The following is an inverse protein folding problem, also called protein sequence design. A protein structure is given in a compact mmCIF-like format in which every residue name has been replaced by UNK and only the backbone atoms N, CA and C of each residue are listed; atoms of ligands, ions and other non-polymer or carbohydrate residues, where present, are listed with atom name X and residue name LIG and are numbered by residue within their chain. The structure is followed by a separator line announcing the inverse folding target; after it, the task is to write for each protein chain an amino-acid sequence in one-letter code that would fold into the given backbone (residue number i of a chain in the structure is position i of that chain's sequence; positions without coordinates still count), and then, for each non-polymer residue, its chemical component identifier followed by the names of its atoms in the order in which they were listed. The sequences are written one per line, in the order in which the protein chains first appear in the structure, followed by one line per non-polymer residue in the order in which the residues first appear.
data_IF_689838132700
#
_entry.id   IF_689838132700
#
_cell.length_a   1.000
_cell.length_b   1.000
_cell.length_c   1.000
_cell.angle_alpha   90.00
_cell.angle_beta   90.00
_cell.angle_gamma   90.00
#
_symmetry.space_group_name_H-M   'P 1'
#
loop_
_entity.id
_entity.type
_entity.pdbx_description
1 polymer ?
#
# COMPACT_ATOMS: atom_id res chain seq x y z
N UNK A 1 26.78 -8.43 -12.21
CA UNK A 1 24.95 -8.33 -12.62
C UNK A 1 24.38 -9.57 -12.94
N UNK A 2 25.40 -10.37 -13.44
CA UNK A 2 25.07 -12.38 -13.15
C UNK A 2 24.47 -12.69 -12.03
N UNK A 3 25.41 -12.59 -11.17
CA UNK A 3 25.31 -13.18 -9.64
C UNK A 3 24.31 -12.52 -9.29
N UNK A 4 23.80 -11.34 -8.89
CA UNK A 4 22.33 -10.87 -8.79
C UNK A 4 21.33 -11.20 -9.42
N UNK A 5 21.23 -11.40 -10.50
CA UNK A 5 20.29 -12.24 -11.51
C UNK A 5 20.20 -13.60 -11.22
N UNK A 6 21.16 -14.57 -10.82
CA UNK A 6 20.93 -15.77 -10.42
C UNK A 6 20.54 -15.45 -9.06
N UNK A 7 20.60 -14.71 -8.42
CA UNK A 7 20.07 -14.84 -6.29
C UNK A 7 19.14 -14.66 -6.64
N UNK A 8 18.09 -13.77 -7.80
CA UNK A 8 16.98 -13.71 -7.74
C UNK A 8 15.84 -14.25 -8.50
N UNK A 9 16.61 -15.35 -9.29
CA UNK A 9 15.85 -17.07 -9.59
C UNK A 9 16.35 -18.02 -8.59
N UNK A 10 16.77 -18.48 -7.34
CA UNK A 10 17.56 -19.01 -6.71
C UNK A 10 16.35 -18.68 -5.58
N UNK A 11 15.41 -17.64 -5.61
CA UNK A 11 14.73 -17.65 -4.70
C UNK A 11 12.95 -18.40 -4.39
N UNK A 12 12.56 -19.05 -3.62
CA UNK A 12 11.20 -19.69 -4.11
C UNK A 12 10.12 -18.43 -4.41
N UNK A 13 9.61 -18.94 -5.46
CA UNK A 13 8.20 -18.50 -6.28
C UNK A 13 7.01 -18.11 -5.50
N UNK A 14 7.31 -19.09 -4.17
CA UNK A 14 5.74 -19.69 -3.74
C UNK A 14 6.58 -19.69 -2.00
N UNK A 15 5.47 -18.99 -0.95
CA UNK A 15 5.94 -18.86 0.20
C UNK A 15 5.35 -20.28 0.88
N UNK A 16 5.51 -20.47 2.69
CA UNK A 16 5.47 -21.61 2.93
C UNK A 16 4.05 -21.66 2.59
N UNK A 17 3.52 -20.58 2.55
CA UNK A 17 1.20 -20.85 2.89
C UNK A 17 1.20 -21.01 1.53
N UNK A 18 1.78 -21.22 0.41
CA UNK A 18 1.45 -21.49 -1.15
C UNK A 18 1.14 -20.37 -2.09
N UNK A 19 1.40 -19.21 -1.40
CA UNK A 19 1.47 -18.07 -2.04
C UNK A 19 2.12 -17.42 -2.43
N UNK A 20 2.27 -16.47 -3.88
CA UNK A 20 3.10 -16.03 -4.54
C UNK A 20 3.78 -15.39 -3.81
N UNK A 21 5.15 -15.21 -4.03
CA UNK A 21 5.86 -13.81 -3.48
C UNK A 21 7.20 -13.71 -4.22
N UNK A 22 7.29 -14.54 -5.67
CA UNK A 22 8.08 -14.27 -6.70
C UNK A 22 9.07 -13.05 -5.78
N UNK A 23 9.86 -12.25 -6.37
CA UNK A 23 11.17 -11.54 -5.81
C UNK A 23 11.08 -10.67 -4.59
N UNK A 24 9.79 -10.76 -4.18
CA UNK A 24 9.11 -9.31 -2.89
C UNK A 24 9.35 -10.29 -1.59
N UNK A 25 9.64 -11.50 -1.71
CA UNK A 25 9.84 -11.92 -0.50
C UNK A 25 8.34 -12.44 0.54
N UNK A 26 7.54 -11.16 0.47
CA UNK A 26 5.97 -11.35 1.10
C UNK A 26 5.19 -11.34 0.40
N UNK A 27 4.09 -12.08 0.25
CA UNK A 27 2.73 -12.00 -0.45
C UNK A 27 2.32 -10.66 -0.47
N UNK A 28 2.28 -10.32 1.17
CA UNK A 28 0.81 -8.88 1.10
C UNK A 28 1.88 -8.18 0.48
N UNK A 29 3.17 -7.80 0.54
CA UNK A 29 4.42 -6.39 -0.44
C UNK A 29 3.70 -7.08 -1.96
N UNK A 30 3.95 -7.97 -2.32
CA UNK A 30 3.50 -8.07 -3.75
C UNK A 30 1.94 -7.99 -3.70
N UNK A 31 1.32 -8.19 -3.35
CA UNK A 31 -0.57 -7.82 -3.26
C UNK A 31 -0.40 -6.19 -3.54
N UNK A 32 0.11 -5.47 -2.42
CA UNK A 32 0.20 -3.90 -3.01
C UNK A 32 0.61 -3.39 -4.06
N UNK A 33 2.18 -3.72 -4.47
CA UNK A 33 2.66 -3.68 -5.55
C UNK A 33 1.92 -4.03 -6.66
N UNK A 34 1.21 -4.96 -7.02
CA UNK A 34 0.38 -5.24 -7.93
C UNK A 34 -0.74 -4.58 -8.25
N UNK A 35 -1.48 -3.80 -7.15
CA UNK A 35 -2.90 -3.46 -6.89
C UNK A 35 -2.37 -1.96 -7.31
N UNK A 36 -1.22 -1.55 -6.99
CA UNK A 36 -0.91 0.07 -7.12
C UNK A 36 -0.26 0.25 -8.18
N UNK A 37 0.29 -1.23 -9.37
CA UNK A 37 0.80 -0.98 -10.41
C UNK A 37 -0.59 -1.33 -11.66
N UNK A 38 -1.63 -1.66 -11.08
CA UNK A 38 -3.14 -1.60 -11.80
C UNK A 38 -3.60 -0.51 -11.49
N UNK A 39 -3.61 0.00 -10.84
CA UNK A 39 -4.56 1.18 -10.02
C UNK A 39 -3.76 2.65 -11.19
N UNK A 40 -2.44 2.67 -11.25
CA UNK A 40 -1.67 3.36 -12.28
C UNK A 40 -2.15 3.23 -13.64
N UNK A 41 -1.88 1.76 -14.21
CA UNK A 41 -2.04 1.42 -15.89
C UNK A 41 -3.84 1.83 -15.66
N UNK A 42 -4.27 1.25 -14.45
CA UNK A 42 -6.40 2.10 -14.99
C UNK A 42 -6.22 3.90 -15.15
N UNK A 43 -5.66 4.27 -14.76
CA UNK A 43 -5.24 5.94 -14.15
C UNK A 43 -5.30 6.14 -15.30
N UNK A 44 -4.20 6.00 -16.19
CA UNK A 44 -3.45 6.46 -17.21
C UNK A 44 -4.11 5.96 -18.63
N UNK A 45 -4.41 4.99 -18.55
CA UNK A 45 -5.45 4.33 -19.90
C UNK A 45 -5.57 4.79 -21.12
N UNK A 46 -6.00 6.41 -20.72
CA UNK A 46 -6.40 7.21 -22.05
C UNK A 46 -5.47 8.37 -22.39
N UNK A 47 -4.34 8.29 -21.98
CA UNK A 47 -3.24 8.75 -22.88
C UNK A 47 -2.39 7.54 -23.76
N UNK A 48 -3.25 6.82 -23.90
CA UNK A 48 -1.90 5.61 -24.67
C UNK A 48 -2.83 5.05 -25.75
N UNK A 49 -2.21 5.32 -26.89
CA UNK A 49 -2.65 4.73 -28.22
C UNK A 49 -2.08 3.86 -28.93
N UNK A 50 -2.76 2.95 -29.79
CA UNK A 50 -1.80 2.26 -30.79
C UNK A 50 -1.55 1.22 -30.09
N UNK A 51 -0.72 0.74 -30.37
CA UNK A 51 -0.19 -0.70 -29.96
C UNK A 51 0.09 -0.70 -28.79
N UNK A 52 0.82 0.29 -28.41
CA UNK A 52 0.87 0.79 -26.82
C UNK A 52 -0.34 0.44 -25.83
N UNK A 53 -1.44 1.00 -26.07
CA UNK A 53 -2.92 0.15 -25.31
C UNK A 53 -2.66 -1.38 -25.16
N UNK A 54 -2.53 -2.45 -26.53
CA UNK A 54 -2.92 -3.89 -26.12
C UNK A 54 -1.51 -4.15 -25.41
N UNK A 55 -0.83 -3.84 -25.33
CA UNK A 55 0.70 -3.82 -24.48
C UNK A 55 0.18 -3.98 -23.10
N UNK A 56 -0.21 -2.67 -22.72
CA UNK A 56 -0.54 -1.86 -21.52
C UNK A 56 -1.78 -2.71 -21.08
N UNK A 57 -2.65 -3.64 -21.62
CA UNK A 57 -4.09 -3.89 -21.30
C UNK A 57 -3.15 -5.32 -21.05
N UNK A 58 -2.71 -6.10 -21.75
CA UNK A 58 -1.65 -7.25 -21.95
C UNK A 58 -1.13 -7.40 -20.45
N UNK A 59 -0.26 -6.34 -20.19
CA UNK A 59 0.73 -6.19 -19.04
C UNK A 59 -0.78 -6.18 -17.73
N UNK A 60 -2.16 -5.31 -17.59
CA UNK A 60 -2.60 -5.15 -16.66
C UNK A 60 -3.38 -6.26 -16.36
N UNK A 61 -3.68 -7.27 -17.37
CA UNK A 61 -4.16 -8.85 -17.16
C UNK A 61 -3.26 -9.15 -16.48
N UNK A 62 -2.16 -9.53 -16.86
CA UNK A 62 -0.57 -10.36 -15.69
C UNK A 62 -0.34 -9.81 -14.64
N UNK A 63 -0.89 -8.33 -14.17
CA UNK A 63 -0.86 -7.87 -12.96
C UNK A 63 -2.11 -7.95 -11.98
N UNK A 64 -3.08 -8.19 -12.86
CA UNK A 64 -4.31 -8.56 -11.78
C UNK A 64 -4.36 -10.00 -11.64
N UNK A 65 -3.73 -11.01 -12.68
CA UNK A 65 -3.45 -12.59 -12.11
C UNK A 65 -2.41 -12.87 -11.10
N UNK A 66 -1.18 -11.63 -10.93
CA UNK A 66 -0.29 -11.73 -10.04
C UNK A 66 -1.00 -11.67 -8.43
N UNK A 67 -1.82 -10.54 -8.61
CA UNK A 67 -2.43 -10.06 -7.36
C UNK A 67 -3.29 -10.93 -7.28
N UNK A 68 -4.56 -11.24 -7.83
CA UNK A 68 -4.96 -12.82 -7.07
C UNK A 68 -4.27 -14.25 -6.84
N UNK A 69 -3.17 -14.24 -7.52
CA UNK A 69 -2.25 -15.53 -6.63
C UNK A 69 -1.50 -14.69 -5.82
N UNK A 70 -1.66 -13.58 -4.93
CA UNK A 70 -0.91 -12.68 -3.71
C UNK A 70 -1.87 -13.76 -2.64
N UNK A 71 -2.82 -14.16 -2.56
CA UNK A 71 -4.08 -14.39 -2.10
C UNK A 71 -3.88 -13.44 -0.77
N UNK A 72 -3.28 -11.81 -1.03
CA UNK A 72 -3.61 -11.11 0.18
C UNK A 72 -5.33 -9.68 -0.40
N UNK A 73 -6.12 -10.49 0.96
CA UNK A 73 -7.85 -9.77 1.36
C UNK A 73 -7.51 -8.31 1.64
N UNK A 74 -6.72 -8.02 2.09
CA UNK A 74 -6.30 -6.61 2.32
C UNK A 74 -6.05 -5.73 1.25
N UNK A 75 -5.23 -6.28 -0.01
CA UNK A 75 -4.91 -5.64 -0.71
C UNK A 75 -6.27 -5.97 -1.94
N UNK A 76 -6.74 -6.87 -2.11
CA UNK A 76 -8.17 -7.13 -2.45
C UNK A 76 -8.78 -5.88 -2.21
N UNK A 77 -9.30 -5.77 -0.94
CA UNK A 77 -10.45 -4.79 -0.73
C UNK A 77 -10.08 -3.59 -1.37
N UNK A 78 -8.73 -3.14 -0.97
CA UNK A 78 -8.09 -1.83 -0.83
C UNK A 78 -8.62 -1.04 -2.03
N UNK A 79 -7.88 -2.26 -3.27
CA UNK A 79 -8.03 -2.53 -4.68
C UNK A 79 -9.34 -2.12 -5.09
N UNK A 80 -10.30 -2.96 -4.33
CA UNK A 80 -11.76 -2.48 -4.68
C UNK A 80 -12.33 -0.96 -4.46
N UNK A 81 -11.87 -0.64 -3.33
CA UNK A 81 -12.85 0.23 -2.81
C UNK A 81 -12.18 1.98 -3.60
N UNK A 82 -10.48 1.64 -3.96
CA UNK A 82 -10.11 2.74 -4.80
C UNK A 82 -10.62 2.61 -6.04
N UNK A 83 -10.81 1.31 -6.90
CA UNK A 83 -11.80 1.64 -8.55
C UNK A 83 -12.97 1.51 -7.98
N UNK A 84 -13.53 1.28 -7.18
CA UNK A 84 -15.19 2.04 -7.09
C UNK A 84 -14.85 3.51 -6.61
N UNK A 85 -14.04 4.05 -6.50
CA UNK A 85 -13.64 5.48 -6.29
C UNK A 85 -13.83 6.27 -7.65
N UNK A 86 -12.86 5.34 -8.04
CA UNK A 86 -12.16 5.74 -9.72
C UNK A 86 -12.92 5.45 -10.87
N UNK A 87 -13.88 5.06 -10.69
CA UNK A 87 -15.17 4.39 -11.13
C UNK A 87 -15.85 5.52 -11.06
N UNK A 88 -16.57 5.81 -10.07
CA UNK A 88 -17.77 6.46 -9.67
C UNK A 88 -16.87 8.42 -9.84
N UNK A 89 -15.44 8.29 -9.89
CA UNK A 89 -15.32 10.13 -10.43
C UNK A 89 -14.85 10.48 -11.62
N UNK A 90 -14.80 8.56 -12.80
CA UNK A 90 -15.01 8.61 -14.11
C UNK A 90 -16.21 9.21 -14.74
N UNK A 91 -17.16 7.95 -14.04
CA UNK A 91 -17.98 7.81 -14.63
C UNK A 91 -19.64 9.20 -14.47
N UNK A 92 -19.95 9.27 -15.75
CA UNK A 92 -20.60 10.73 -16.02
C UNK A 92 -22.74 10.14 -15.25
N UNK A 93 -22.15 8.35 -15.23
CA UNK A 93 -23.87 8.11 -14.88
C UNK A 93 -23.36 7.00 -13.92
N UNK A 94 -24.08 7.37 -12.50
CA UNK A 94 -23.79 7.02 -11.51
C UNK A 94 -24.06 5.46 -10.70
N UNK A 95 -25.22 5.28 -11.94
CA UNK A 95 -25.38 3.69 -11.94
C UNK A 95 -24.24 2.44 -12.74
N UNK A 96 -23.14 2.97 -13.17
CA UNK A 96 -22.12 2.27 -14.41
C UNK A 96 -21.31 1.95 -12.99
N UNK A 97 -20.45 2.62 -12.13
CA UNK A 97 -19.46 2.10 -11.05
C UNK A 97 -20.36 1.46 -10.41
N UNK A 98 -21.88 1.16 -10.20
CA UNK A 98 -22.25 0.29 -9.04
C UNK A 98 -22.35 -1.01 -9.67
N UNK A 99 -22.72 -0.77 -11.14
CA UNK A 99 -23.27 -2.17 -11.76
C UNK A 99 -21.33 -3.05 -11.55
N UNK A 100 -20.26 -2.06 -12.32
CA UNK A 100 -19.04 -2.80 -12.13
C UNK A 100 -18.53 -3.37 -11.15
N UNK A 101 -18.72 -2.34 -10.04
CA UNK A 101 -18.43 -2.82 -8.42
C UNK A 101 -19.07 -4.27 -7.92
N UNK A 102 -20.36 -4.47 -8.05
CA UNK A 102 -21.02 -5.40 -7.64
C UNK A 102 -20.62 -6.61 -8.52
N UNK A 103 -20.41 -6.75 -10.32
CA UNK A 103 -19.86 -7.41 -11.13
C UNK A 103 -18.31 -8.15 -10.43
N UNK A 104 -17.51 -7.04 -10.40
CA UNK A 104 -16.56 -7.09 -9.47
C UNK A 104 -16.59 -8.31 -8.05
N UNK A 105 -17.29 -8.03 -7.54
CA UNK A 105 -17.52 -8.07 -6.51
C UNK A 105 -17.71 -9.84 -6.57
N UNK A 106 -18.44 -10.20 -7.29
CA UNK A 106 -19.55 -11.30 -8.07
C UNK A 106 -18.37 -12.23 -8.45
N UNK A 107 -17.59 -11.70 -9.56
CA UNK A 107 -16.22 -12.22 -10.35
C UNK A 107 -15.44 -13.00 -8.88
N UNK A 108 -14.66 -11.89 -8.00
CA UNK A 108 -14.19 -12.38 -6.95
C UNK A 108 -14.45 -13.65 -6.21
N UNK A 109 -15.57 -13.41 -5.90
CA UNK A 109 -16.30 -14.61 -5.28
C UNK A 109 -16.16 -16.14 -5.84
N UNK A 110 -16.34 -16.16 -7.01
CA UNK A 110 -16.46 -17.35 -8.09
C UNK A 110 -14.90 -17.61 -8.27
N UNK A 111 -14.35 -16.87 -8.28
CA UNK A 111 -12.60 -17.12 -8.80
C UNK A 111 -11.78 -17.13 -7.31
N UNK A 112 -12.13 -16.83 -6.44
CA UNK A 112 -11.44 -17.20 -5.15
C UNK A 112 -11.41 -18.72 -4.76
N UNK A 113 -10.43 -19.23 -4.66
CA UNK A 113 -10.24 -20.89 -3.95
C UNK A 113 -11.14 -21.28 -2.86
N UNK A 114 -11.51 -21.73 -2.63
CA UNK A 114 -13.06 -22.89 -1.90
C UNK A 114 -12.31 -22.14 -0.42
N UNK A 115 -10.93 -22.91 0.05
CA UNK A 115 -10.12 -21.83 1.51
C UNK A 115 -10.37 -20.87 1.69
N UNK A 116 -10.10 -19.77 0.72
CA UNK A 116 -10.43 -18.55 0.43
C UNK A 116 -11.96 -17.82 1.11
N UNK A 117 -12.46 -18.72 0.11
CA UNK A 117 -13.91 -18.50 0.48
C UNK A 117 -15.08 -18.87 1.66
N UNK A 118 -14.35 -19.59 2.34
CA UNK A 118 -14.47 -20.10 4.20
C UNK A 118 -13.98 -19.36 4.66
N UNK A 119 -12.90 -18.57 4.71
CA UNK A 119 -11.93 -17.81 5.48
C UNK A 119 -12.82 -16.28 5.56
N UNK A 120 -13.45 -16.17 4.33
CA UNK A 120 -14.03 -14.55 4.07
C UNK A 120 -15.52 -14.89 5.02
N UNK A 121 -16.55 -16.09 4.63
CA UNK A 121 -17.35 -16.59 4.99
C UNK A 121 -17.45 -16.41 6.53
N UNK A 122 -16.59 -17.38 7.09
CA UNK A 122 -16.43 -16.76 8.53
C UNK A 122 -15.85 -15.93 9.29
N UNK A 123 -14.69 -15.12 8.69
CA UNK A 123 -14.63 -13.72 9.00
C UNK A 123 -16.00 -13.09 9.40
N UNK A 124 -17.10 -12.87 8.02
CA UNK A 124 -18.44 -12.44 7.94
C UNK A 124 -19.76 -13.11 9.16
N UNK A 125 -19.24 -14.70 9.15
CA UNK A 125 -20.35 -15.04 10.44
C UNK A 125 -20.03 -14.89 11.64
N UNK A 126 -18.83 -14.79 12.04
CA UNK A 126 -18.34 -14.88 13.33
C UNK A 126 -17.04 -13.57 13.73
N UNK A 127 -16.98 -12.41 13.11
CA UNK A 127 -16.19 -11.38 12.80
C UNK A 127 -15.13 -11.42 14.24
N UNK A 128 -15.47 -11.31 15.56
CA UNK A 128 -14.93 -11.76 16.73
C UNK A 128 -14.10 -12.93 17.48
N UNK A 129 -14.34 -13.86 16.61
CA UNK A 129 -14.08 -15.51 16.80
C UNK A 129 -13.01 -15.42 14.93
N UNK A 130 -12.54 -14.45 14.78
CA UNK A 130 -11.95 -14.92 13.49
C UNK A 130 -10.81 -15.05 13.98
N UNK A 131 -10.26 -16.43 13.72
CA UNK A 131 -8.49 -16.28 14.05
C UNK A 131 -7.60 -15.50 13.71
N UNK A 132 -7.73 -14.51 12.38
CA UNK A 132 -7.28 -13.00 12.16
C UNK A 132 -7.37 -12.56 13.50
N UNK A 133 -8.43 -11.92 13.82
CA UNK A 133 -8.25 -10.97 14.72
C UNK A 133 -8.07 -11.27 16.19
N UNK A 134 -8.19 -12.83 16.63
CA UNK A 134 -7.59 -13.22 17.60
C UNK A 134 -6.40 -12.86 17.71
N UNK A 135 -5.65 -13.84 16.90
CA UNK A 135 -4.30 -13.59 16.47
C UNK A 135 -3.60 -12.04 16.39
N UNK A 136 -4.48 -10.50 15.87
CA UNK A 136 -4.17 -9.39 16.15
C UNK A 136 -4.09 -8.91 17.00
N UNK A 137 -5.30 -8.94 18.10
CA UNK A 137 -5.59 -8.48 19.36
C UNK A 137 -4.67 -8.37 20.18
N UNK A 138 -4.12 -9.49 21.08
CA UNK A 138 -2.65 -9.36 21.82
C UNK A 138 -1.59 -7.91 20.85
N UNK A 139 -1.13 -8.39 19.25
CA UNK A 139 -0.41 -7.57 18.82
C UNK A 139 -0.37 -5.91 19.35
N UNK A 140 -1.96 -5.49 18.82
CA UNK A 140 -2.19 -4.54 18.98
C UNK A 140 -2.80 -3.72 20.42
N UNK A 141 -2.91 -4.81 21.41
CA UNK A 141 -2.87 -4.65 22.89
C UNK A 141 -0.86 -4.17 23.09
N UNK A 142 -0.43 -4.93 22.67
CA UNK A 142 0.98 -4.73 23.39
C UNK A 142 1.97 -3.25 22.44
N UNK A 143 1.35 -3.05 21.44
CA UNK A 143 1.67 -1.93 20.30
C UNK A 143 0.62 -0.79 21.70
N UNK A 144 -0.43 -0.37 21.55
CA UNK A 144 -0.97 0.03 22.46
C UNK A 144 -0.40 0.60 23.84
N UNK A 145 -0.07 -0.38 24.70
CA UNK A 145 1.18 -0.51 25.96
C UNK A 145 2.37 0.43 25.68
N UNK A 146 2.70 -0.28 24.63
CA UNK A 146 4.20 0.87 23.88
C UNK A 146 4.24 2.27 23.47
N UNK A 147 2.76 2.58 23.16
CA UNK A 147 2.18 4.01 22.42
C UNK A 147 2.24 4.60 24.13
N UNK A 148 1.48 3.79 25.13
CA UNK A 148 1.17 4.74 26.39
C UNK A 148 2.69 4.84 27.09
N UNK A 149 3.43 4.01 26.81
CA UNK A 149 5.28 3.87 27.48
C UNK A 149 5.44 5.48 26.56
N UNK A 150 5.31 6.02 25.46
CA UNK A 150 6.35 6.38 25.19
C UNK A 150 5.93 7.31 23.84
N UNK A 151 4.59 8.66 24.15
CA UNK A 151 3.16 8.82 23.53
C UNK A 151 3.84 9.90 22.75
N UNK A 152 4.83 10.52 22.92
CA UNK A 152 5.02 12.28 22.01
C UNK A 152 6.29 11.59 20.91
N UNK A 153 7.03 10.92 21.24
CA UNK A 153 8.08 10.58 19.94
C UNK A 153 8.60 9.13 19.88
N UNK A 154 7.67 7.99 20.30
CA UNK A 154 7.29 6.56 19.84
C UNK A 154 8.96 5.69 20.53
N UNK A 155 8.88 4.13 20.15
CA UNK A 155 9.59 3.51 20.51
C UNK A 155 10.49 2.71 19.94
N UNK A 156 10.88 3.30 18.64
CA UNK A 156 11.75 2.82 17.19
C UNK A 156 10.98 1.57 16.41
N UNK A 157 11.15 1.55 14.98
CA UNK A 157 10.76 0.14 14.52
C UNK A 157 11.23 -0.67 14.91
N UNK A 158 12.72 -0.55 15.89
CA UNK A 158 13.36 -1.76 16.04
C UNK A 158 12.85 -2.45 16.95
N UNK A 159 12.28 -1.67 17.76
CA UNK A 159 11.88 -2.19 19.47
C UNK A 159 10.35 -2.99 19.25
N UNK A 160 9.69 -2.60 18.61
CA UNK A 160 8.46 -3.53 18.65
C UNK A 160 8.58 -4.91 19.19
N UNK A 161 9.28 -5.62 18.20
CA UNK A 161 9.40 -7.45 18.47
C UNK A 161 10.06 -7.38 19.77
N UNK A 162 10.70 -6.86 20.80
CA UNK A 162 11.67 -6.88 22.16
C UNK A 162 10.14 -6.50 22.70
N UNK A 163 9.52 -5.64 22.62
CA UNK A 163 8.36 -4.56 22.77
C UNK A 163 7.25 -5.91 23.05
N UNK A 164 6.70 -6.05 21.89
CA UNK A 164 5.64 -7.26 21.84
C UNK A 164 6.39 -8.42 22.91
N UNK A 165 7.23 -8.95 22.81
CA UNK A 165 8.08 -10.63 23.15
C UNK A 165 7.32 -10.30 25.11
N UNK A 166 7.99 -9.20 25.48
CA UNK A 166 8.11 -8.83 26.88
C UNK A 166 6.30 -8.89 27.28
N UNK A 167 6.26 -7.87 26.73
CA UNK A 167 4.50 -8.05 27.00
C UNK A 167 3.54 -9.16 26.81
N UNK A 168 4.05 -10.39 25.81
CA UNK A 168 3.44 -11.50 25.70
C UNK A 168 3.69 -12.20 26.74
N UNK A 169 5.15 -12.18 27.50
CA UNK A 169 5.75 -13.00 28.77
C UNK A 169 4.93 -12.53 30.14
N UNK A 170 4.58 -11.00 30.06
CA UNK A 170 4.57 -10.54 31.47
C UNK A 170 2.62 -11.02 31.61
N UNK A 171 1.78 -10.99 30.00
CA UNK A 171 0.63 -11.23 30.10
C UNK A 171 0.44 -12.54 30.03
N UNK A 172 1.30 -13.92 30.04
CA UNK A 172 1.19 -15.07 29.71
C UNK A 172 0.01 -15.95 30.09
N UNK A 173 -0.44 -15.65 31.07
CA UNK A 173 -1.36 -16.30 31.95
C UNK A 173 -3.23 -15.72 31.38
N UNK A 174 -2.89 -15.23 30.86
CA UNK A 174 -4.50 -14.37 29.96
C UNK A 174 -4.31 -14.35 28.20
N UNK A 175 -3.88 -15.08 27.90
CA UNK A 175 -3.48 -15.56 26.62
C UNK A 175 -3.75 -16.27 26.08
N UNK A 176 -4.36 -17.12 25.45
CA UNK A 176 -5.05 -18.10 24.17
C UNK A 176 -3.91 -18.46 24.13
N UNK A 177 -3.56 -20.31 24.19
CA UNK A 177 -2.51 -21.01 23.72
C UNK A 177 -1.94 -21.24 22.60
N UNK A 178 -3.05 -21.07 21.43
CA UNK A 178 -2.76 -20.16 20.10
C UNK A 178 -1.98 -19.22 20.10
N UNK A 179 -2.06 -17.94 20.95
CA UNK A 179 -1.30 -16.85 20.13
C UNK A 179 -0.12 -17.13 20.87
N UNK A 180 0.32 -17.58 21.56
CA UNK A 180 1.93 -18.34 22.00
C UNK A 180 2.56 -19.48 21.36
N UNK A 181 1.81 -19.88 20.01
CA UNK A 181 2.91 -20.43 19.06
C UNK A 181 2.67 -19.75 18.20
N UNK A 182 2.23 -19.00 17.74
CA UNK A 182 2.27 -17.64 16.34
C UNK A 182 3.43 -16.69 17.11
N UNK A 183 3.60 -16.52 18.30
CA UNK A 183 4.80 -15.11 18.83
C UNK A 183 5.99 -15.11 18.08
N UNK A 184 6.55 -16.22 17.73
CA UNK A 184 8.07 -16.27 17.42
C UNK A 184 8.39 -15.35 16.34
N UNK A 185 7.57 -14.58 15.31
CA UNK A 185 7.71 -14.18 13.95
C UNK A 185 7.19 -12.55 14.04
N UNK A 186 6.58 -12.11 15.04
CA UNK A 186 5.93 -10.83 14.77
C UNK A 186 6.66 -9.63 15.08
N UNK A 187 6.84 -8.28 13.85
CA UNK A 187 7.38 -7.62 14.23
C UNK A 187 7.15 -6.39 13.70
N UNK A 188 6.21 -6.37 13.54
CA UNK A 188 5.01 -4.67 13.28
C UNK A 188 3.46 -5.39 13.56
N UNK A 189 2.50 -4.06 13.92
CA UNK A 189 1.36 -4.40 14.70
C UNK A 189 0.34 -4.46 13.69
N UNK A 190 0.61 -5.08 12.06
CA UNK A 190 0.14 -5.03 11.36
C UNK A 190 -1.51 -4.18 11.20
N UNK A 191 -1.28 -3.00 11.31
CA UNK A 191 -1.62 -1.58 11.31
C UNK A 191 -0.78 -0.60 10.90
N UNK A 192 -1.14 0.49 10.11
CA UNK A 192 -0.77 1.34 9.72
C UNK A 192 -0.65 2.72 11.05
N UNK A 193 -1.84 2.98 11.24
CA UNK A 193 -1.89 4.26 11.93
C UNK A 193 -1.41 3.53 13.75
N UNK A 194 -1.73 1.97 14.17
CA UNK A 194 -1.23 1.75 15.42
C UNK A 194 0.27 1.74 15.11
N UNK A 195 1.03 1.53 14.10
CA UNK A 195 2.30 1.42 13.73
C UNK A 195 3.07 2.76 13.69
N UNK A 196 2.47 3.79 13.57
CA UNK A 196 3.02 4.75 13.07
C UNK A 196 3.01 5.78 14.53
N UNK A 197 2.17 5.62 15.28
CA UNK A 197 1.79 5.50 17.03
C UNK A 197 2.71 4.96 17.62
N UNK A 198 3.40 3.82 17.48
CA UNK A 198 4.03 3.19 17.92
C UNK A 198 5.49 3.85 18.02
N UNK A 199 5.80 4.02 16.48
CA UNK A 199 6.91 4.26 16.28
C UNK A 199 7.72 5.69 16.25
N UNK A 200 6.47 6.60 16.05
CA UNK A 200 7.01 7.75 15.98
C UNK A 200 6.31 8.90 16.97
N UNK A 201 5.33 7.70 17.67
CA UNK A 201 5.23 8.74 18.74
C UNK A 201 3.59 9.64 17.99
N UNK A 202 3.08 11.00 18.78
CA UNK A 202 2.02 11.44 18.29
C UNK A 202 2.73 12.67 17.72
N UNK A 203 3.59 13.60 17.97
CA UNK A 203 4.97 14.61 16.71
C UNK A 203 5.05 13.47 15.73
N UNK A 204 5.83 12.57 15.77
CA UNK A 204 6.19 12.31 14.14
C UNK A 204 4.89 11.78 13.16
N UNK A 205 4.06 11.13 14.12
CA UNK A 205 2.62 10.47 13.42
C UNK A 205 2.16 11.99 12.49
N UNK A 206 1.58 13.01 13.42
CA UNK A 206 0.93 14.08 13.19
C UNK A 206 2.01 15.05 11.79
N UNK A 207 3.33 14.96 12.04
CA UNK A 207 4.15 15.44 10.67
C UNK A 207 4.09 14.29 9.68
N UNK A 208 4.16 13.21 9.75
CA UNK A 208 3.56 12.38 8.57
C UNK A 208 2.12 12.46 8.03
N UNK A 209 1.08 12.44 8.83
CA UNK A 209 -0.17 12.51 8.00
C UNK A 209 -0.23 14.18 7.44
N UNK A 210 0.33 15.16 7.74
CA UNK A 210 0.35 16.85 7.85
C UNK A 210 0.94 16.56 5.89
N UNK A 211 2.42 15.97 6.17
CA UNK A 211 3.03 15.96 4.91
C UNK A 211 2.26 14.88 3.42
N UNK A 212 1.64 14.09 3.69
CA UNK A 212 0.91 13.07 2.98
C UNK A 212 -0.79 14.41 2.42
N UNK A 213 -1.06 14.67 3.57
CA UNK A 213 -2.46 16.20 3.34
C UNK A 213 -1.53 17.05 2.46
N UNK A 214 -0.49 17.43 2.91
CA UNK A 214 -0.32 18.30 1.63
C UNK A 214 0.22 17.52 0.31
N UNK A 215 0.37 16.80 0.15
CA UNK A 215 0.45 16.07 -0.99
C UNK A 215 -0.30 16.08 -1.86
N UNK A 216 -1.72 15.33 -0.86
CA UNK A 216 -3.06 15.22 -1.07
C UNK A 216 -3.53 16.77 -1.56
N UNK A 217 -3.69 17.76 -1.07
CA UNK A 217 -4.37 19.04 -1.29
C UNK A 217 -3.04 19.29 -2.76
N UNK A 218 -1.91 19.21 -3.20
CA UNK A 218 -1.72 19.51 -4.36
C UNK A 218 -2.16 18.50 -5.63
N UNK A 219 -2.58 17.23 -5.54
CA UNK A 219 -3.03 16.51 -6.14
C UNK A 219 -4.77 16.47 -6.71
N UNK A 220 -5.16 17.25 -5.72
CA UNK A 220 -6.19 17.50 -5.67
C UNK A 220 -6.64 18.66 -6.45
N UNK A 221 -5.73 20.05 -6.53
CA UNK A 221 -5.40 21.21 -6.97
C UNK A 221 -5.12 20.51 -8.68
N UNK A 222 -3.61 19.85 -9.10
CA UNK A 222 -3.24 19.16 -9.98
C UNK A 222 -4.95 18.06 -10.85
N UNK A 223 -5.54 17.88 -10.22
CA UNK A 223 -6.37 16.37 -10.62
C UNK A 223 -5.42 15.48 -10.86
N UNK A 224 -4.82 15.18 -10.34
CA UNK A 224 -4.24 13.98 -9.94
C UNK A 224 -4.83 12.54 -9.37
N UNK A 225 -5.78 12.17 -10.68
CA UNK A 225 -6.17 10.71 -9.78
C UNK A 225 -5.13 9.60 -9.18
N UNK A 226 -4.34 9.48 -10.07
CA UNK A 226 -3.36 8.60 -9.32
C UNK A 226 -3.12 8.34 -7.92
N UNK A 227 -2.32 9.26 -7.54
CA UNK A 227 -2.39 9.76 -5.98
C UNK A 227 -3.13 10.02 -5.15
N UNK A 228 -4.15 10.04 -5.73
CA UNK A 228 -5.72 10.02 -4.64
C UNK A 228 -6.09 8.72 -4.59
N UNK A 229 -6.16 7.64 -5.52
CA UNK A 229 -6.61 6.48 -5.18
C UNK A 229 -5.13 5.80 -4.64
N UNK A 230 -4.22 6.20 -4.76
CA UNK A 230 -3.32 5.15 -3.95
C UNK A 230 -3.53 5.68 -2.40
N UNK A 231 -3.91 6.79 -2.11
CA UNK A 231 -3.98 7.48 -0.81
C UNK A 231 -5.25 6.57 -0.19
N UNK A 232 -6.21 6.48 -0.96
CA UNK A 232 -7.90 5.51 -0.63
C UNK A 232 -6.98 4.06 -0.16
N UNK A 233 -6.20 3.45 -1.46
CA UNK A 233 -6.30 2.08 -1.26
C UNK A 233 -5.42 2.29 0.25
N UNK A 234 -4.18 3.11 0.45
CA UNK A 234 -2.84 2.97 1.64
C UNK A 234 -4.20 3.11 3.18
N UNK A 235 -4.92 4.06 2.82
CA UNK A 235 -6.28 4.32 3.56
C UNK A 235 -6.77 2.62 4.47
N UNK A 236 -7.50 2.17 3.39
CA UNK A 236 -7.99 0.67 3.23
C UNK A 236 -7.14 -0.59 3.87
N UNK A 237 -5.75 -0.54 3.52
CA UNK A 237 -5.10 -1.20 2.78
C UNK A 237 -4.18 -1.40 4.33
N UNK A 238 -3.56 -0.42 4.99
CA UNK A 238 -3.31 0.14 6.08
C UNK A 238 -3.77 -0.31 7.44
N UNK A 239 -5.00 -0.47 7.67
CA UNK A 239 -6.58 -0.73 8.58
C UNK A 239 -5.78 -2.25 8.73
N UNK A 240 -5.08 -3.05 7.95
CA UNK A 240 -5.21 -4.63 8.18
C UNK A 240 -3.38 -5.16 7.73
N UNK A 241 -2.53 -4.13 7.53
CA UNK A 241 -0.87 -4.73 6.78
C UNK A 241 -0.36 -2.91 7.50
N UNK A 242 0.71 -3.37 8.01
CA UNK A 242 2.11 -2.74 7.95
C UNK A 242 3.00 -2.55 7.49
N UNK A 243 3.21 -1.47 6.14
CA UNK A 243 4.02 -1.52 5.01
C UNK A 243 5.27 -1.15 4.96
N UNK A 244 4.84 0.53 5.81
CA UNK A 244 6.13 1.59 5.99
C UNK A 244 7.06 0.99 6.57
N UNK A 245 7.72 -0.15 7.58
CA UNK A 245 8.35 -0.58 8.40
C UNK A 245 9.23 -1.47 7.30
N UNK A 246 9.07 -1.38 5.66
CA UNK A 246 9.33 -2.15 4.47
C UNK A 246 10.22 -0.57 3.42
N UNK A 247 11.39 -1.01 3.10
CA UNK A 247 11.92 -0.31 1.92
C UNK A 247 10.64 0.23 0.58
N UNK A 248 10.07 -1.33 0.37
CA UNK A 248 8.96 -1.53 -1.05
C UNK A 248 7.45 -0.60 -0.83
N UNK A 249 7.27 -0.73 0.69
CA UNK A 249 6.03 -0.04 1.06
C UNK A 249 6.63 1.40 1.17
N UNK A 250 7.45 1.53 1.31
CA UNK A 250 8.20 3.33 1.45
C UNK A 250 8.16 3.74 0.26
N UNK A 251 8.05 3.16 -0.55
CA UNK A 251 8.88 3.45 -2.19
C UNK A 251 7.50 3.81 -2.84
N UNK A 252 6.27 2.57 -2.82
CA UNK A 252 4.83 2.57 -2.76
C UNK A 252 3.76 3.49 -2.87
N UNK A 253 4.28 4.32 -1.71
CA UNK A 253 3.72 5.59 -1.10
C UNK A 253 4.46 6.67 -1.43
N UNK A 254 5.97 7.41 -0.95
CA UNK A 254 6.37 7.81 -1.63
C UNK A 254 6.75 8.09 -3.34
N UNK A 255 7.00 7.04 -3.84
CA UNK A 255 6.83 7.49 -5.50
C UNK A 255 5.95 8.34 -5.93
N UNK A 256 4.81 7.81 -5.59
CA UNK A 256 3.28 8.63 -6.10
C UNK A 256 2.95 10.24 -5.66
N UNK A 257 3.71 10.57 -4.22
CA UNK A 257 3.94 11.30 -3.99
C UNK A 257 4.75 12.61 -4.57
N UNK A 258 6.01 11.88 -4.88
CA UNK A 258 7.21 12.28 -5.83
C UNK A 258 7.06 13.14 -7.38
N UNK A 259 5.50 12.18 -7.84
CA UNK A 259 5.08 12.43 -9.12
C UNK A 259 4.13 13.70 -8.85
N UNK A 260 3.43 14.03 -8.26
CA UNK A 260 2.49 15.16 -7.57
C UNK A 260 3.69 16.20 -7.57
N UNK A 261 4.96 16.56 -6.87
CA UNK A 261 5.68 17.08 -6.88
C UNK A 261 6.22 18.04 -7.77
N UNK A 262 6.81 16.29 -8.79
CA UNK A 262 7.71 16.88 -10.04
C UNK A 262 7.12 17.00 -10.98
N UNK A 263 5.90 16.81 -11.17
CA UNK A 263 4.75 17.55 -12.18
C UNK A 263 4.85 19.88 -11.56
N UNK A 264 4.97 19.92 -10.65
CA UNK A 264 4.93 21.01 -10.48
C UNK A 264 6.07 21.80 -10.83
N UNK A 265 7.19 21.37 -10.07
CA UNK A 265 8.48 21.76 -10.81
C UNK A 265 8.68 21.96 -12.07
N UNK A 266 8.08 21.16 -12.92
CA UNK A 266 8.45 20.75 -14.30
C UNK A 266 7.46 22.04 -14.62
N UNK A 267 5.89 22.32 -14.58
CA UNK A 267 5.14 23.20 -14.62
C UNK A 267 6.04 24.54 -14.46
N UNK A 268 6.78 24.93 -13.16
CA UNK A 268 7.24 25.83 -12.78
C UNK A 268 8.13 26.38 -14.08
N UNK A 269 9.64 25.39 -14.37
CA UNK A 269 10.41 25.71 -15.33
C UNK A 269 10.20 25.72 -16.94
N UNK A 270 8.56 25.76 -17.14
CA UNK A 270 8.23 25.81 -18.42
C UNK A 270 7.81 27.24 -18.14
N UNK A 271 7.77 27.70 -17.35
CA UNK A 271 7.19 29.75 -16.95
C UNK A 271 8.06 30.58 -16.84
N UNK A 272 9.29 29.74 -16.66
CA UNK A 272 10.47 30.34 -16.78
C UNK A 272 10.66 31.36 -17.95
N UNK A 273 10.93 32.42 -18.53
CA UNK A 273 11.71 32.81 -20.24
C UNK A 273 12.54 32.60 -20.06
N UNK A 274 12.71 32.37 -21.26
CA UNK A 274 14.56 31.91 -21.75
C UNK A 274 15.28 32.95 -21.32
N UNK A 275 16.46 32.45 -20.40
CA UNK A 275 17.29 32.82 -19.92
C UNK A 275 17.69 33.96 -21.50
N UNK A 276 17.72 34.96 -21.23
CA UNK A 276 18.42 35.93 -21.79
C UNK A 276 20.04 35.80 -22.17
N UNK A 277 20.11 34.94 -23.14
CA UNK A 277 21.21 35.08 -23.98
C UNK A 277 22.34 36.34 -23.43
N UNK A 278 23.52 36.59 -22.89
CA UNK A 278 24.10 37.89 -22.71
C UNK A 278 24.16 38.28 -24.36
N UNK A 279 23.25 39.62 -24.75
CA UNK A 279 24.22 40.08 -25.77
C UNK A 279 25.41 40.20 -25.51
N UNK A 280 26.47 39.69 -27.05
CA UNK A 280 27.52 39.90 -26.23
C UNK A 280 28.15 41.31 -26.82
N UNK A 281 28.76 41.85 -25.51
CA UNK A 281 29.45 43.62 -25.17
C UNK A 281 29.89 44.14 -26.40
N UNK A 282 29.03 45.27 -26.76
CA UNK A 282 29.52 45.45 -28.25
C UNK A 282 30.78 46.29 -28.14
N UNK A 283 31.39 45.73 -29.41
CA UNK A 283 32.50 46.11 -29.82
C UNK A 283 32.38 47.28 -30.32
N UNK A 284 32.34 48.40 -29.39
CA UNK A 284 32.46 49.69 -29.68
C UNK A 284 34.09 49.78 -30.43
N UNK A 285 33.76 49.69 -31.95
CA UNK A 285 34.85 50.41 -32.66
C UNK A 285 35.42 51.84 -32.61
N UNK A 286 36.55 51.90 -32.55
CA UNK A 286 37.00 52.86 -32.97
C UNK A 286 36.77 54.08 -34.23
#
# INVERSE_FOLDING_TARGET
YIGFMVGIFSKPLVSCDERLVLFLKHPNILGAVSAIALLFLITYCNKWKGISRYILSGMGCLITLILILSANRAAYLATFVSLSFLIFYLSKKRIVPIVITVSICIVTIFVLPQEQLDRVISSVESPLNDRTFETRKPIWEAAIAGIESAPWFGNSIRAFKAFHHNYIMENAEDLNSRYREVEKTVYHPHNIFIGLLFMYGIVGTTLFIWSVGLALKKALAQKDLFFQVVIIFYSVFGLFEFSLDREDGIVLLFFPMGLVYGREIAASLQRQPPAQHDQPCGAQAE
#
